data_IF_266099932785
#
_entry.id   IF_266099932785
#
_cell.length_a   1.000
_cell.length_b   1.000
_cell.length_c   1.000
_cell.angle_alpha   90.00
_cell.angle_beta   90.00
_cell.angle_gamma   90.00
#
_symmetry.space_group_name_H-M   'P 1'
#
loop_
_entity.id
_entity.type
_entity.pdbx_description
1 polymer ?
#
# COMPACT_ATOMS: atom_id res chain seq x y z
N UNK A 1 3.20 23.73 25.27
CA UNK A 1 2.02 23.59 24.44
C UNK A 1 2.53 25.15 23.45
N UNK A 2 3.15 25.21 22.81
CA UNK A 2 4.09 25.96 21.38
C UNK A 2 3.33 25.99 19.95
N UNK A 3 2.42 26.85 19.60
CA UNK A 3 1.91 26.58 18.20
C UNK A 3 3.14 27.82 17.19
N UNK A 4 3.61 26.83 16.33
CA UNK A 4 3.99 27.90 15.50
C UNK A 4 3.58 27.38 13.71
N UNK A 5 2.10 28.09 13.56
CA UNK A 5 2.10 27.80 12.17
C UNK A 5 2.70 29.53 11.83
N UNK A 6 3.84 29.02 11.10
CA UNK A 6 4.56 29.71 9.78
C UNK A 6 4.09 29.68 8.79
N UNK A 7 3.12 30.36 8.41
CA UNK A 7 2.06 30.78 7.06
C UNK A 7 3.67 31.48 5.84
N UNK A 8 4.13 31.08 5.07
CA UNK A 8 4.71 31.87 4.02
C UNK A 8 3.57 32.17 3.11
N UNK A 9 2.92 33.32 2.72
CA UNK A 9 2.33 33.59 1.86
C UNK A 9 3.20 34.03 0.53
N UNK A 10 2.39 33.38 -0.96
CA UNK A 10 2.99 34.29 -1.91
C UNK A 10 4.28 34.93 -2.55
N UNK A 11 4.67 34.46 -3.73
CA UNK A 11 4.97 35.63 -4.45
C UNK A 11 5.15 34.87 -6.02
N UNK A 12 4.23 35.50 -6.85
CA UNK A 12 3.75 35.11 -7.96
C UNK A 12 4.42 36.00 -9.11
N UNK A 13 5.18 35.23 -10.22
CA UNK A 13 6.21 35.91 -11.09
C UNK A 13 5.51 34.97 -12.42
N UNK A 14 4.53 35.10 -13.19
CA UNK A 14 5.24 36.10 -14.35
C UNK A 14 5.66 35.57 -15.58
N UNK A 15 4.87 34.81 -16.49
CA UNK A 15 5.05 34.89 -17.99
C UNK A 15 6.28 34.36 -18.65
N UNK A 16 5.77 33.40 -19.22
CA UNK A 16 6.87 32.79 -20.20
C UNK A 16 6.36 32.29 -21.43
N UNK A 17 5.62 32.90 -22.70
CA UNK A 17 5.18 32.50 -23.61
C UNK A 17 6.17 31.59 -24.48
N UNK A 18 5.31 30.78 -25.04
CA UNK A 18 6.05 30.17 -26.84
C UNK A 18 6.25 29.43 -26.89
N UNK A 19 5.44 28.67 -28.11
CA UNK A 19 6.13 27.28 -28.93
C UNK A 19 5.93 25.90 -28.27
N UNK A 20 5.37 24.76 -28.51
CA UNK A 20 5.55 24.18 -29.69
C UNK A 20 4.42 23.18 -30.56
N UNK A 21 3.97 23.03 -31.79
CA UNK A 21 3.48 21.88 -32.08
C UNK A 21 3.69 20.79 -32.36
N UNK A 22 3.38 19.83 -32.09
CA UNK A 22 3.29 17.93 -33.25
C UNK A 22 3.56 16.93 -32.02
N UNK A 23 2.56 16.38 -31.53
CA UNK A 23 2.53 14.99 -31.51
C UNK A 23 0.99 14.46 -31.68
N UNK A 24 0.88 13.77 -32.76
CA UNK A 24 0.09 12.65 -32.78
C UNK A 24 0.00 11.56 -31.66
N UNK A 25 -0.89 11.45 -30.88
CA UNK A 25 -1.39 10.90 -29.83
C UNK A 25 -2.20 9.65 -30.35
N UNK A 26 -0.90 8.50 -31.12
CA UNK A 26 -2.05 7.39 -31.41
C UNK A 26 -2.76 7.26 -29.94
N UNK A 27 -4.35 6.87 -30.28
CA UNK A 27 -5.24 6.31 -29.35
C UNK A 27 -4.94 5.30 -29.36
N UNK A 28 -3.74 4.60 -28.36
CA UNK A 28 -3.39 3.53 -27.92
C UNK A 28 -4.67 3.13 -27.11
N UNK A 29 -6.14 2.14 -27.36
CA UNK A 29 -6.66 2.23 -26.18
C UNK A 29 -6.33 1.12 -24.89
N UNK A 30 -6.60 2.27 -24.44
CA UNK A 30 -6.20 1.74 -22.60
C UNK A 30 -7.09 0.65 -22.45
N UNK A 31 -6.55 -0.72 -22.57
CA UNK A 31 -7.36 -1.48 -21.87
C UNK A 31 -7.12 -1.54 -20.63
N UNK A 32 -8.38 -0.80 -19.81
CA UNK A 32 -8.36 -1.08 -18.21
C UNK A 32 -8.37 -2.81 -18.20
N UNK A 33 -6.75 -2.79 -17.46
CA UNK A 33 -7.06 -4.25 -16.84
C UNK A 33 -8.31 -4.54 -15.95
N UNK A 34 -8.97 -5.61 -16.59
CA UNK A 34 -10.27 -6.33 -15.69
C UNK A 34 -9.49 -6.40 -14.33
N UNK A 35 -10.17 -5.33 -13.51
CA UNK A 35 -9.63 -5.58 -12.04
C UNK A 35 -10.18 -7.35 -11.27
N UNK A 36 -9.27 -7.98 -11.47
CA UNK A 36 -9.62 -9.26 -10.86
C UNK A 36 -9.33 -9.14 -9.44
N UNK A 37 -10.76 -9.08 -9.11
CA UNK A 37 -10.81 -8.90 -8.00
C UNK A 37 -10.93 -10.51 -7.30
N UNK A 38 -9.24 -10.77 -6.77
CA UNK A 38 -9.19 -12.23 -6.84
C UNK A 38 -9.70 -12.58 -5.15
N UNK A 39 -10.71 -12.94 -5.09
CA UNK A 39 -11.43 -14.03 -3.61
C UNK A 39 -10.11 -14.51 -3.32
N UNK A 40 -9.99 -13.37 -1.87
CA UNK A 40 -8.45 -13.86 -1.56
C UNK A 40 -8.75 -14.59 -0.21
N UNK A 41 -9.24 -15.70 -0.65
CA UNK A 41 -9.10 -17.33 0.58
C UNK A 41 -7.23 -17.45 0.44
N UNK A 42 -7.50 -17.93 1.96
CA UNK A 42 -5.96 -18.39 2.15
C UNK A 42 -5.52 -17.41 3.23
N UNK A 43 -4.09 -17.66 3.50
CA UNK A 43 -3.13 -17.05 4.81
C UNK A 43 -2.41 -15.91 3.75
N UNK A 44 -2.41 -14.65 4.29
CA UNK A 44 -1.33 -13.47 4.46
C UNK A 44 -0.54 -13.31 5.19
N UNK A 45 0.88 -13.01 5.30
CA UNK A 45 1.57 -12.87 5.82
C UNK A 45 2.46 -11.12 5.99
N UNK A 46 2.33 -10.90 6.85
CA UNK A 46 2.84 -9.67 7.35
C UNK A 46 3.99 -9.34 8.59
N UNK A 47 5.08 -7.99 8.12
CA UNK A 47 5.53 -7.70 9.02
C UNK A 47 4.95 -7.60 10.52
N UNK A 48 5.47 -8.25 11.67
CA UNK A 48 4.98 -7.73 12.75
C UNK A 48 5.09 -6.35 13.30
N UNK A 49 6.26 -6.06 13.35
CA UNK A 49 6.61 -3.90 13.41
C UNK A 49 5.56 -2.98 12.77
N UNK A 50 5.36 -4.16 11.47
CA UNK A 50 4.42 -2.45 10.02
C UNK A 50 2.69 -2.80 10.54
N UNK A 51 2.50 -3.57 11.21
CA UNK A 51 1.28 -4.36 11.57
C UNK A 51 0.96 -2.88 12.49
N UNK A 52 -0.62 -2.05 11.95
CA UNK A 52 -0.79 -1.50 12.78
C UNK A 52 -3.05 -1.42 12.12
N UNK A 53 -3.49 -1.41 13.01
CA UNK A 53 -4.83 -0.74 12.71
C UNK A 53 -5.70 0.44 12.72
N UNK A 54 -6.03 0.93 11.28
CA UNK A 54 -6.84 2.13 10.96
C UNK A 54 -8.03 1.66 10.13
N UNK A 55 -9.17 2.31 10.78
CA UNK A 55 -10.50 2.18 10.08
C UNK A 55 -10.92 1.10 9.75
N UNK A 56 -10.90 0.40 10.56
CA UNK A 56 -11.07 -1.06 10.92
C UNK A 56 -10.83 -2.60 9.90
N UNK A 57 -9.24 -1.84 9.79
CA UNK A 57 -8.86 -2.44 8.84
C UNK A 57 -7.45 -2.60 9.59
N UNK A 58 -6.38 -4.53 9.23
CA UNK A 58 -5.32 -4.28 9.48
C UNK A 58 -4.27 -3.90 8.39
N UNK A 59 -3.92 -3.22 8.59
CA UNK A 59 -2.48 -2.62 7.46
C UNK A 59 -1.32 -2.55 7.81
N UNK A 60 -0.76 -3.59 6.63
CA UNK A 60 0.52 -3.79 6.29
C UNK A 60 1.03 -4.27 4.93
N UNK A 61 2.24 -4.89 4.98
CA UNK A 61 2.68 -5.67 3.66
C UNK A 61 2.38 -6.42 3.43
N UNK A 62 0.80 -6.90 3.46
CA UNK A 62 0.38 -8.25 3.09
C UNK A 62 1.03 -9.28 1.86
N UNK A 63 1.76 -10.09 2.64
CA UNK A 63 1.61 -11.23 0.98
C UNK A 63 1.22 -12.32 1.28
N UNK A 64 1.11 -13.46 -0.40
CA UNK A 64 0.39 -14.52 0.25
C UNK A 64 1.75 -15.61 0.59
N UNK A 65 2.90 -15.52 0.61
CA UNK A 65 3.94 -16.02 1.11
C UNK A 65 4.46 -15.36 2.51
N UNK A 66 5.46 -16.05 3.19
CA UNK A 66 5.91 -15.76 4.17
C UNK A 66 7.80 -15.34 3.52
N UNK A 67 7.84 -15.87 2.66
CA UNK A 67 8.98 -15.62 1.84
C UNK A 67 8.65 -14.42 1.46
N UNK A 68 7.79 -14.19 0.57
CA UNK A 68 7.55 -12.69 -0.23
C UNK A 68 7.27 -11.26 1.39
N UNK A 69 6.87 -11.63 2.05
CA UNK A 69 7.06 -10.89 2.99
C UNK A 69 8.27 -10.54 3.80
N UNK A 70 9.01 -11.62 4.07
CA UNK A 70 10.82 -11.47 4.15
C UNK A 70 11.44 -10.85 3.34
N UNK A 71 11.04 -10.56 2.04
CA UNK A 71 11.87 -9.93 0.98
C UNK A 71 11.61 -8.23 0.77
N UNK A 72 10.38 -7.82 1.67
CA UNK A 72 9.33 -7.04 1.81
C UNK A 72 9.35 -5.87 0.33
N UNK A 73 8.84 -6.87 -0.50
CA UNK A 73 8.71 -6.44 -1.88
C UNK A 73 7.55 -6.06 -2.21
N UNK A 74 5.99 -6.46 -1.71
CA UNK A 74 5.08 -6.20 -1.33
C UNK A 74 4.58 -4.81 -0.81
N UNK A 75 3.81 -3.76 -1.49
CA UNK A 75 3.31 -2.54 -1.07
C UNK A 75 2.54 -2.85 0.73
N UNK A 76 2.21 -1.65 1.32
CA UNK A 76 1.68 -1.23 2.24
C UNK A 76 0.29 -1.91 2.24
N UNK A 77 -1.08 -2.61 2.30
CA UNK A 77 -2.51 -1.99 2.16
C UNK A 77 -3.14 -2.98 3.07
N UNK A 78 -4.37 -2.44 3.28
CA UNK A 78 -5.56 -2.64 4.62
C UNK A 78 -6.46 -3.83 3.82
N UNK A 79 -6.26 -5.17 5.08
CA UNK A 79 -7.40 -5.98 4.99
C UNK A 79 -8.57 -5.57 6.08
N UNK A 80 -10.11 -5.52 6.15
CA UNK A 80 -10.71 -5.52 6.90
C UNK A 80 -10.90 -6.79 8.00
N UNK A 81 -11.36 -6.26 9.18
CA UNK A 81 -11.17 -7.12 10.15
C UNK A 81 -12.23 -8.35 10.15
N UNK A 82 -13.37 -7.87 9.38
CA UNK A 82 -14.66 -8.58 8.82
C UNK A 82 -14.08 -9.47 8.01
N UNK A 83 -12.98 -9.32 7.00
CA UNK A 83 -12.75 -10.36 6.01
C UNK A 83 -11.69 -11.51 6.57
N UNK A 84 -11.29 -11.19 7.82
CA UNK A 84 -10.06 -12.55 8.36
C UNK A 84 -10.94 -13.27 9.42
N UNK A 85 -10.88 -14.50 9.50
CA UNK A 85 -11.63 -15.85 10.08
C UNK A 85 -10.90 -15.70 11.79
N UNK A 86 -10.03 -14.68 11.76
CA UNK A 86 -9.12 -14.33 13.18
C UNK A 86 -8.16 -13.22 13.64
N UNK A 87 -7.90 -12.42 14.69
CA UNK A 87 -6.60 -11.27 14.34
C UNK A 87 -5.67 -12.35 13.96
N UNK A 88 -4.68 -10.96 13.76
CA UNK A 88 -3.39 -10.97 13.30
C UNK A 88 -2.57 -12.35 14.49
N UNK A 89 -1.88 -13.22 13.74
CA UNK A 89 -1.35 -14.44 15.30
C UNK A 89 0.02 -14.68 14.11
N UNK A 90 1.11 -14.21 15.83
CA UNK A 90 2.57 -14.62 15.25
C UNK A 90 2.90 -16.33 14.18
N UNK A 91 3.50 -15.88 13.07
CA UNK A 91 3.74 -16.99 12.50
C UNK A 91 4.91 -17.59 12.40
N UNK A 92 6.20 -16.81 11.80
CA UNK A 92 7.65 -17.64 12.03
C UNK A 92 8.20 -16.17 12.13
N UNK A 93 9.89 -16.27 11.84
CA UNK A 93 10.74 -15.80 11.95
C UNK A 93 11.58 -15.43 10.46
N UNK A 94 11.99 -14.12 9.89
CA UNK A 94 12.72 -14.19 8.74
C UNK A 94 14.09 -14.13 9.11
N UNK A 95 14.86 -15.02 7.89
CA UNK A 95 16.49 -14.97 8.39
C UNK A 95 17.44 -13.48 8.61
N UNK A 96 16.76 -12.92 8.12
CA UNK A 96 17.08 -10.93 8.90
C UNK A 96 16.71 -10.78 10.42
N UNK A 97 15.90 -11.79 10.97
CA UNK A 97 15.25 -11.81 12.37
C UNK A 97 13.78 -10.67 12.33
N UNK A 98 13.46 -10.53 11.24
CA UNK A 98 12.39 -9.53 11.80
C UNK A 98 10.74 -10.62 11.68
N UNK A 99 10.12 -10.31 12.38
CA UNK A 99 8.83 -11.10 13.06
C UNK A 99 7.96 -10.90 11.90
N UNK A 100 7.33 -12.24 11.17
CA UNK A 100 6.22 -12.15 10.42
C UNK A 100 5.08 -12.46 11.23
N UNK A 101 3.91 -12.17 11.42
CA UNK A 101 2.39 -12.22 11.76
C UNK A 101 1.34 -13.05 10.65
N UNK A 102 0.58 -13.22 10.80
CA UNK A 102 -0.17 -14.11 9.79
C UNK A 102 -1.62 -13.73 9.87
N UNK A 103 -2.54 -13.80 8.72
CA UNK A 103 -3.99 -13.76 9.02
C UNK A 103 -4.76 -14.80 8.03
N UNK A 104 -5.59 -15.48 8.69
CA UNK A 104 -6.92 -16.48 7.64
C UNK A 104 -7.37 -15.54 7.29
N UNK A 105 -7.70 -15.30 6.09
CA UNK A 105 -9.16 -15.00 5.48
C UNK A 105 -10.34 -15.89 5.14
N UNK A 106 -11.31 -15.19 5.13
CA UNK A 106 -12.23 -15.62 5.34
C UNK A 106 -13.38 -16.11 4.40
#
# INVERSE_FOLDING_TARGET
MKNNLNRFTTSICALGFMVLLGACATSESTQRPAEVTATTTGTKFCHKERLYTANNQFVCNWAATAADACRDVTPSSGIAETAVASAPQNARRCESGQWLVQVTMK
#
